data_IF_417832482851
#
_entry.id   IF_417832482851
#
_cell.length_a   1.000
_cell.length_b   1.000
_cell.length_c   1.000
_cell.angle_alpha   90.00
_cell.angle_beta   90.00
_cell.angle_gamma   90.00
#
_symmetry.space_group_name_H-M   'P 1'
#
loop_
_entity.id
_entity.type
_entity.pdbx_description
1 polymer ?
#
# COMPACT_ATOMS: atom_id res chain seq x y z
N UNK A 1 -27.61 9.64 7.55
CA UNK A 1 -27.00 9.26 6.15
C UNK A 1 -25.61 10.21 6.21
N UNK A 2 -24.74 9.65 6.02
CA UNK A 2 -23.01 10.69 6.04
C UNK A 2 -23.38 11.14 4.35
N UNK A 3 -22.80 12.52 4.69
CA UNK A 3 -22.76 13.40 3.49
C UNK A 3 -21.86 13.03 2.48
N UNK A 4 -21.73 12.65 1.52
CA UNK A 4 -20.77 12.69 0.52
C UNK A 4 -20.13 13.78 -0.20
N UNK A 5 -19.15 14.00 -0.03
CA UNK A 5 -18.37 15.00 -0.68
C UNK A 5 -16.69 14.94 -1.51
N UNK A 6 -17.13 15.46 -2.43
CA UNK A 6 -16.50 15.43 -4.26
C UNK A 6 -14.57 15.67 -2.76
N UNK A 7 -13.57 15.23 -4.14
CA UNK A 7 -12.48 15.93 -3.57
C UNK A 7 -12.26 17.13 -4.71
N UNK A 8 -11.51 18.04 -3.70
CA UNK A 8 -11.41 19.51 -4.45
C UNK A 8 -9.52 18.88 -5.17
N UNK A 9 -9.64 19.04 -6.30
CA UNK A 9 -8.89 18.87 -7.40
C UNK A 9 -8.18 20.07 -7.59
N UNK A 10 -6.53 20.44 -7.50
CA UNK A 10 -6.00 21.30 -8.14
C UNK A 10 -4.52 21.09 -8.58
N UNK A 11 -4.51 22.02 -9.72
CA UNK A 11 -3.07 22.01 -10.62
C UNK A 11 -2.26 22.27 -9.08
N UNK A 12 -1.03 21.55 -9.26
CA UNK A 12 0.37 21.85 -8.44
C UNK A 12 1.04 23.03 -8.75
N UNK A 13 0.87 23.39 -9.93
CA UNK A 13 2.15 24.78 -10.69
C UNK A 13 0.77 25.22 -11.97
N UNK A 14 0.99 26.64 -11.81
CA UNK A 14 0.33 27.02 -13.29
C UNK A 14 1.35 26.14 -14.53
N UNK A 15 0.63 26.27 -15.83
CA UNK A 15 1.36 25.07 -16.69
C UNK A 15 1.87 24.18 -16.73
N UNK A 16 1.29 22.79 -15.27
CA UNK A 16 1.66 21.60 -15.15
C UNK A 16 0.49 20.80 -14.94
N UNK A 17 0.69 19.55 -15.29
CA UNK A 17 -0.12 18.62 -15.82
C UNK A 17 -0.51 18.18 -13.98
N UNK A 18 0.45 17.77 -13.21
CA UNK A 18 0.23 17.37 -12.34
C UNK A 18 -0.77 18.24 -10.96
N UNK A 19 -1.92 17.39 -10.42
CA UNK A 19 -3.10 17.85 -9.90
C UNK A 19 -2.50 17.61 -8.27
N UNK A 20 -3.13 17.91 -7.53
CA UNK A 20 -2.98 17.66 -5.61
C UNK A 20 -4.57 17.54 -5.16
N UNK A 21 -5.00 16.24 -4.75
CA UNK A 21 -6.08 16.27 -4.12
C UNK A 21 -6.45 16.37 -2.73
N UNK A 22 -7.57 17.52 -2.33
CA UNK A 22 -7.53 17.57 -0.99
C UNK A 22 -9.37 16.93 -1.09
N UNK A 23 -9.16 16.07 -0.09
CA UNK A 23 -10.04 15.20 0.57
C UNK A 23 -11.12 15.70 1.65
N UNK A 24 -12.13 15.46 2.08
CA UNK A 24 -13.05 15.84 2.84
C UNK A 24 -13.45 13.96 3.65
N UNK A 25 -13.19 13.79 4.28
CA UNK A 25 -13.90 12.36 5.02
C UNK A 25 -14.58 11.81 5.91
N UNK A 26 -15.48 11.37 6.61
CA UNK A 26 -16.37 10.99 7.77
C UNK A 26 -15.41 9.72 8.47
N UNK A 27 -15.19 9.89 9.70
CA UNK A 27 -14.94 8.79 10.47
C UNK A 27 -16.26 8.71 11.59
N UNK A 28 -16.38 7.63 12.32
CA UNK A 28 -17.28 7.50 12.92
C UNK A 28 -17.30 8.21 14.45
N UNK A 29 -16.12 8.18 14.80
CA UNK A 29 -15.42 8.15 16.28
C UNK A 29 -14.92 9.86 16.30
N UNK A 30 -14.51 10.54 14.90
CA UNK A 30 -13.37 11.06 14.97
C UNK A 30 -14.44 12.60 14.94
N UNK A 31 -15.37 12.57 13.98
CA UNK A 31 -16.06 13.35 12.91
C UNK A 31 -15.57 13.65 11.71
N UNK A 32 -15.36 14.62 11.27
CA UNK A 32 -15.47 15.03 10.19
C UNK A 32 -13.43 15.44 9.70
N UNK A 33 -12.85 14.70 9.15
CA UNK A 33 -11.58 14.87 8.86
C UNK A 33 -10.93 15.20 7.56
N UNK A 34 -10.52 16.05 7.20
CA UNK A 34 -9.73 16.51 5.86
C UNK A 34 -8.36 16.11 5.96
N UNK A 35 -8.07 15.59 4.45
CA UNK A 35 -6.72 15.22 4.24
C UNK A 35 -6.53 15.87 3.31
N UNK A 36 -5.06 16.96 3.24
CA UNK A 36 -4.70 18.18 2.15
C UNK A 36 -3.30 17.48 1.80
N UNK A 37 -3.41 17.92 0.55
CA UNK A 37 -1.91 17.48 -0.02
C UNK A 37 -1.24 18.25 -0.09
N UNK A 38 0.07 18.95 -0.43
CA UNK A 38 1.17 19.83 -0.35
C UNK A 38 2.49 19.46 -0.65
N UNK A 39 3.02 20.20 -1.55
CA UNK A 39 4.38 19.82 -1.86
C UNK A 39 5.25 20.09 0.08
N UNK A 40 6.48 19.64 -0.36
CA UNK A 40 7.16 19.04 1.54
C UNK A 40 8.43 19.04 0.69
N UNK A 41 9.13 20.54 0.91
CA UNK A 41 10.22 21.20 0.87
C UNK A 41 11.74 20.92 1.07
N UNK A 42 11.79 19.33 2.08
CA UNK A 42 13.09 18.57 2.22
C UNK A 42 13.94 18.24 1.46
N UNK A 43 13.62 17.78 0.33
CA UNK A 43 14.26 17.16 -0.63
C UNK A 43 13.43 17.39 -2.13
N UNK A 44 13.96 17.20 -3.10
CA UNK A 44 13.31 17.33 -4.79
C UNK A 44 12.01 16.88 -4.63
N UNK A 45 11.35 17.34 -4.80
CA UNK A 45 9.97 17.00 -5.63
C UNK A 45 9.16 16.28 -4.62
N UNK A 46 8.85 16.29 -3.51
CA UNK A 46 7.89 15.53 -2.42
C UNK A 46 7.03 16.35 -2.20
N UNK A 47 6.01 15.51 -1.91
CA UNK A 47 4.40 15.43 -1.58
C UNK A 47 4.40 15.37 -0.19
N UNK A 48 3.30 15.57 0.77
CA UNK A 48 2.47 15.55 1.82
C UNK A 48 1.34 15.44 2.12
N UNK A 49 0.37 14.77 2.43
CA UNK A 49 -0.93 14.49 2.28
C UNK A 49 -1.12 14.31 4.39
N UNK A 50 -1.46 15.50 4.55
CA UNK A 50 -1.52 15.77 6.02
C UNK A 50 -3.05 15.12 6.24
N UNK A 51 -3.03 14.15 7.28
CA UNK A 51 -4.33 13.72 7.80
C UNK A 51 -5.11 14.80 9.29
N UNK A 52 -5.98 15.64 9.53
CA UNK A 52 -6.32 16.62 9.97
C UNK A 52 -7.67 16.14 10.55
N UNK A 53 -7.87 17.01 12.31
CA UNK A 53 -9.16 16.90 12.52
C UNK A 53 -9.76 17.92 12.66
N UNK A 54 -11.06 18.45 12.82
CA UNK A 54 -12.17 19.64 13.28
C UNK A 54 -10.79 20.74 13.61
N UNK A 55 -10.28 20.71 14.42
CA UNK A 55 -9.79 21.38 15.18
C UNK A 55 -7.39 21.76 14.83
N UNK A 56 -7.87 21.12 13.64
CA UNK A 56 -6.54 21.55 12.92
C UNK A 56 -5.12 20.12 12.98
N UNK A 57 -5.49 19.71 14.14
CA UNK A 57 -4.38 18.59 14.15
C UNK A 57 -4.42 17.48 13.52
N UNK A 58 -2.69 17.71 13.56
CA UNK A 58 -2.73 16.26 12.72
C UNK A 58 -2.47 15.15 13.02
N UNK A 59 -3.18 14.25 12.72
CA UNK A 59 -3.03 12.61 13.00
C UNK A 59 -2.24 11.59 12.59
N UNK A 60 -2.20 12.13 11.44
CA UNK A 60 -1.26 11.03 10.74
C UNK A 60 -0.85 12.03 8.96
N UNK A 61 0.19 11.04 8.58
CA UNK A 61 0.56 11.52 7.03
C UNK A 61 0.77 10.81 6.26
N UNK A 62 0.88 10.76 5.08
CA UNK A 62 1.58 10.11 3.70
C UNK A 62 3.31 10.87 3.10
N UNK A 63 4.18 10.66 3.04
CA UNK A 63 5.08 11.13 1.73
C UNK A 63 4.97 10.20 0.87
N UNK A 64 5.05 11.02 -0.33
CA UNK A 64 5.49 10.68 -1.94
C UNK A 64 6.20 11.48 -2.51
N UNK A 65 6.25 11.11 -4.11
CA UNK A 65 6.88 11.45 -4.80
C UNK A 65 5.90 11.39 -6.23
N UNK A 66 5.88 12.08 -7.77
CA UNK A 66 5.73 11.75 -8.40
C UNK A 66 7.26 10.95 -9.15
N UNK A 67 7.02 10.28 -9.89
CA UNK A 67 8.40 9.71 -10.71
C UNK A 67 7.98 10.08 -12.09
N UNK A 68 8.68 11.18 -12.62
CA UNK A 68 8.82 11.77 -13.82
C UNK A 68 9.08 10.42 -14.86
N UNK A 69 9.95 9.83 -14.83
CA UNK A 69 10.42 8.91 -16.06
C UNK A 69 9.29 7.47 -16.46
N UNK A 70 8.54 7.96 -14.96
CA UNK A 70 8.08 6.17 -14.89
C UNK A 70 6.43 6.25 -14.83
N UNK A 71 5.70 7.56 -14.59
CA UNK A 71 4.53 7.85 -14.48
C UNK A 71 4.13 7.31 -13.03
N UNK A 72 4.80 7.02 -12.11
CA UNK A 72 4.08 5.81 -10.69
C UNK A 72 4.54 7.07 -9.88
N UNK A 73 3.78 6.89 -8.72
CA UNK A 73 3.75 7.11 -7.05
C UNK A 73 4.62 6.38 -6.65
N UNK A 74 5.62 7.12 -5.57
CA UNK A 74 6.50 6.56 -5.27
C UNK A 74 6.07 6.82 -3.39
N UNK A 75 5.85 6.14 -2.78
CA UNK A 75 5.07 6.21 -1.08
C UNK A 75 6.54 5.93 -0.19
N UNK A 76 7.32 7.13 0.46
CA UNK A 76 8.39 7.59 1.25
C UNK A 76 7.71 6.50 3.33
N UNK A 77 6.84 7.36 3.12
CA UNK A 77 6.44 7.32 4.37
C UNK A 77 4.64 7.19 4.51
N UNK A 78 4.31 6.11 5.40
CA UNK A 78 2.62 6.71 5.72
C UNK A 78 2.04 5.87 7.14
N UNK A 79 2.12 7.39 7.93
CA UNK A 79 2.04 7.23 9.61
C UNK A 79 0.73 7.95 10.04
N UNK A 80 0.47 6.87 11.15
CA UNK A 80 -0.60 7.36 12.06
C UNK A 80 0.22 7.64 13.26
N UNK A 81 -0.10 8.75 13.91
CA UNK A 81 -0.07 8.97 15.77
C UNK A 81 -0.13 7.45 16.39
N UNK A 82 0.95 7.23 17.24
CA UNK A 82 0.71 5.45 17.75
C UNK A 82 -0.65 5.59 18.71
N UNK A 83 -0.57 6.32 19.73
CA UNK A 83 -2.11 6.66 20.13
C UNK A 83 -3.37 6.35 19.30
N UNK A 84 -3.53 6.46 18.02
CA UNK A 84 -4.69 6.48 17.55
C UNK A 84 -4.58 5.09 16.73
N UNK A 85 -3.72 4.43 16.67
CA UNK A 85 -3.57 3.14 16.07
C UNK A 85 -3.99 1.81 16.89
N UNK A 86 -4.62 1.10 15.92
CA UNK A 86 -5.06 -0.06 16.59
C UNK A 86 -6.53 0.17 17.03
N UNK A 87 -7.03 1.43 17.16
CA UNK A 87 -8.47 1.87 17.69
C UNK A 87 -9.80 1.77 16.50
N UNK A 88 -9.28 1.05 15.84
CA UNK A 88 -10.93 1.08 14.34
C UNK A 88 -10.93 2.27 14.17
N UNK A 89 -9.68 3.29 13.99
CA UNK A 89 -10.28 4.47 13.29
C UNK A 89 -9.91 4.50 11.94
N UNK A 90 -9.13 3.46 11.54
CA UNK A 90 -9.24 3.18 9.97
C UNK A 90 -8.35 4.55 9.77
N UNK A 91 -7.60 5.30 10.08
CA UNK A 91 -6.77 6.87 9.60
C UNK A 91 -6.17 6.09 8.49
N UNK A 92 -5.47 4.92 8.80
CA UNK A 92 -4.31 5.04 7.84
C UNK A 92 -5.09 4.15 6.54
N UNK A 93 -6.04 3.62 6.29
CA UNK A 93 -7.29 3.49 5.29
C UNK A 93 -7.59 4.55 4.86
N UNK A 94 -8.12 5.82 5.09
CA UNK A 94 -8.22 7.24 4.54
C UNK A 94 -6.69 7.73 4.05
N UNK A 95 -5.80 7.43 4.58
CA UNK A 95 -4.48 8.03 3.57
C UNK A 95 -4.28 7.37 2.81
N UNK A 96 -4.19 6.12 2.48
CA UNK A 96 -4.52 4.87 1.29
C UNK A 96 -5.47 5.46 0.08
N UNK A 97 -6.64 5.45 0.75
CA UNK A 97 -7.72 6.25 -0.05
C UNK A 97 -7.33 7.46 -1.24
N UNK A 98 -6.51 8.17 -0.14
CA UNK A 98 -6.31 9.71 -0.32
C UNK A 98 -5.16 9.36 -1.42
N UNK A 99 -4.11 8.29 -1.62
CA UNK A 99 -2.76 8.22 -2.52
C UNK A 99 -3.67 7.48 -3.68
N UNK A 100 -4.79 6.49 -3.53
CA UNK A 100 -5.55 6.15 -4.83
C UNK A 100 -6.37 6.89 -5.73
N UNK A 101 -6.69 8.02 -4.55
CA UNK A 101 -7.34 9.16 -5.89
C UNK A 101 -6.24 10.26 -6.57
N UNK A 102 -5.11 10.19 -5.57
CA UNK A 102 -4.05 11.32 -6.70
C UNK A 102 -3.81 10.32 -7.45
N UNK A 103 -3.44 9.23 -7.50
CA UNK A 103 -2.94 8.20 -8.78
C UNK A 103 -3.73 8.15 -9.57
N UNK A 104 -5.08 7.90 -9.66
CA UNK A 104 -6.02 8.19 -10.47
C UNK A 104 -6.39 9.62 -11.60
N UNK A 105 -6.22 10.46 -10.53
CA UNK A 105 -6.79 11.98 -11.13
C UNK A 105 -5.35 12.51 -11.81
N UNK A 106 -4.10 12.02 -11.02
CA UNK A 106 -2.68 12.33 -12.62
C UNK A 106 -2.36 10.95 -13.21
N UNK A 107 -3.51 9.96 -13.75
CA UNK A 107 -3.05 9.35 -15.01
C UNK A 107 -1.98 8.31 -14.22
N UNK A 108 -1.71 7.97 -13.19
CA UNK A 108 -0.01 6.99 -12.73
C UNK A 108 -0.67 5.94 -12.77
N UNK A 109 0.30 4.95 -13.13
CA UNK A 109 0.48 3.88 -13.78
C UNK A 109 0.03 2.57 -12.43
N UNK A 110 0.83 3.03 -11.48
CA UNK A 110 0.81 2.54 -10.27
C UNK A 110 1.54 3.01 -8.96
N UNK A 111 1.09 3.28 -7.81
CA UNK A 111 1.84 3.22 -6.31
C UNK A 111 2.78 1.84 -6.25
N UNK A 112 4.34 2.40 -5.75
CA UNK A 112 5.21 1.90 -5.03
C UNK A 112 5.70 2.40 -4.26
N UNK A 113 6.06 1.04 -3.18
CA UNK A 113 6.31 1.34 -1.63
C UNK A 113 7.18 0.57 -1.37
N UNK A 114 8.27 0.78 -0.46
CA UNK A 114 8.57 -0.06 0.78
C UNK A 114 8.07 -0.14 2.25
N UNK A 115 7.31 -1.34 2.20
CA UNK A 115 6.50 -1.64 3.66
C UNK A 115 7.19 -2.15 4.63
N UNK A 116 7.10 -1.88 5.81
CA UNK A 116 7.27 -2.56 6.68
C UNK A 116 7.61 -3.76 6.88
N UNK A 117 7.90 -4.57 7.46
CA UNK A 117 7.60 -6.13 7.71
C UNK A 117 6.10 -6.44 8.76
N UNK A 118 6.13 -5.61 9.69
CA UNK A 118 5.10 -4.81 10.44
C UNK A 118 3.55 -4.71 9.64
N UNK A 119 3.59 -3.77 8.84
CA UNK A 119 2.65 -3.45 7.58
C UNK A 119 2.31 -3.67 6.49
N UNK A 120 3.10 -4.98 6.30
CA UNK A 120 2.58 -5.65 4.90
C UNK A 120 0.95 -6.13 4.85
N UNK A 121 0.76 -6.51 5.87
CA UNK A 121 -0.66 -7.44 5.60
C UNK A 121 -1.47 -5.85 5.80
N UNK A 122 -1.36 -4.59 6.41
CA UNK A 122 -2.54 -3.83 6.06
C UNK A 122 -2.43 -3.13 4.64
N UNK A 123 -0.79 -2.83 4.01
CA UNK A 123 -1.11 -2.48 2.35
C UNK A 123 -1.71 -3.99 1.80
N UNK A 124 -1.93 -4.67 2.01
CA UNK A 124 -2.42 -6.32 1.38
C UNK A 124 -3.80 -5.97 1.68
N UNK A 125 -4.26 -5.67 2.39
CA UNK A 125 -5.60 -5.23 2.40
C UNK A 125 -6.19 -4.27 1.31
N UNK A 126 -5.50 -3.40 1.32
CA UNK A 126 -6.00 -2.08 -0.13
C UNK A 126 -4.92 -2.90 -1.17
N UNK A 127 -5.07 -4.55 -1.41
CA UNK A 127 -4.55 -4.96 -2.57
C UNK A 127 -3.53 -4.38 -3.15
N UNK A 128 -2.44 -4.07 -2.37
CA UNK A 128 -0.80 -4.12 -2.81
C UNK A 128 -0.48 -5.89 -3.07
N UNK A 129 0.46 -5.54 -4.16
CA UNK A 129 1.29 -7.08 -3.96
C UNK A 129 2.68 -6.80 -3.91
N UNK A 130 3.16 -7.97 -3.31
CA UNK A 130 5.05 -7.82 -3.29
C UNK A 130 5.46 -7.59 -4.26
N UNK A 131 6.03 -6.71 -4.66
CA UNK A 131 6.89 -6.36 -5.71
C UNK A 131 8.81 -6.78 -5.50
N UNK A 132 8.64 -7.80 -5.45
CA UNK A 132 10.34 -8.01 -4.81
C UNK A 132 10.93 -7.94 -5.90
N UNK A 133 12.76 -7.02 -5.83
CA UNK A 133 12.99 -6.94 -7.48
C UNK A 133 14.23 -7.84 -7.09
N UNK A 134 14.72 -7.75 -5.85
CA UNK A 134 16.18 -8.31 -5.39
C UNK A 134 16.42 -9.87 -5.09
N UNK A 135 17.27 -10.28 -5.41
CA UNK A 135 18.07 -11.75 -4.96
C UNK A 135 17.75 -11.99 -3.59
N UNK A 136 18.28 -10.58 -2.74
CA UNK A 136 18.34 -11.04 -1.41
C UNK A 136 16.89 -10.81 -0.58
N UNK A 137 16.02 -10.09 -0.93
CA UNK A 137 14.96 -9.77 -0.63
C UNK A 137 14.18 -11.30 -1.13
N UNK A 138 14.17 -11.67 -2.14
CA UNK A 138 13.49 -12.87 -2.81
C UNK A 138 13.45 -13.99 -1.58
N UNK A 139 15.11 -14.01 -1.20
CA UNK A 139 15.53 -15.24 -0.23
C UNK A 139 14.74 -14.76 1.40
N UNK A 140 14.83 -13.92 1.63
CA UNK A 140 14.37 -13.26 2.87
C UNK A 140 12.70 -14.00 3.06
N UNK A 141 12.22 -13.33 1.78
CA UNK A 141 10.31 -14.06 1.81
C UNK A 141 10.36 -15.05 1.91
N UNK A 142 10.99 -15.73 1.36
CA UNK A 142 10.66 -17.30 1.31
C UNK A 142 11.37 -17.65 2.20
N UNK A 143 12.49 -17.33 3.17
CA UNK A 143 12.80 -18.09 4.01
C UNK A 143 11.47 -17.49 5.55
N UNK A 144 10.97 -16.41 5.46
CA UNK A 144 10.33 -16.40 6.12
C UNK A 144 9.27 -16.85 5.97
N UNK A 145 8.26 -17.23 5.29
CA UNK A 145 7.56 -18.01 4.78
C UNK A 145 7.36 -19.83 5.41
N UNK A 146 9.13 -20.48 5.41
CA UNK A 146 9.60 -22.03 5.59
C UNK A 146 9.32 -21.47 7.27
N UNK A 147 10.04 -20.73 8.18
CA UNK A 147 10.33 -20.09 9.13
C UNK A 147 9.42 -19.88 10.20
N UNK A 148 7.58 -19.77 9.46
CA UNK A 148 6.90 -20.04 10.06
C UNK A 148 5.25 -20.90 9.92
N UNK A 149 5.76 -21.85 10.22
CA UNK A 149 5.18 -23.74 10.22
C UNK A 149 4.19 -22.64 10.94
N UNK A 150 2.90 -22.62 10.24
CA UNK A 150 1.39 -22.49 10.29
C UNK A 150 0.62 -23.65 9.76
N UNK A 151 -0.83 -23.75 10.48
CA UNK A 151 -1.72 -24.91 10.18
C UNK A 151 -2.42 -24.08 8.78
N UNK A 152 -2.55 -24.78 7.38
CA UNK A 152 -3.13 -24.14 6.48
C UNK A 152 -2.31 -23.90 5.38
N UNK A 153 -0.60 -23.54 5.69
CA UNK A 153 -0.28 -23.20 4.96
C UNK A 153 1.01 -24.27 4.36
N UNK A 154 0.77 -24.91 4.56
CA UNK A 154 1.71 -26.12 3.92
C UNK A 154 2.38 -26.16 2.71
N UNK A 155 1.47 -25.95 1.81
CA UNK A 155 1.74 -25.80 0.34
C UNK A 155 2.45 -24.30 -0.01
N UNK A 156 2.34 -23.38 0.95
CA UNK A 156 3.08 -22.28 0.87
C UNK A 156 4.74 -22.59 1.23
N UNK A 157 5.06 -23.20 2.01
CA UNK A 157 6.10 -23.52 3.08
C UNK A 157 6.34 -24.82 1.92
N UNK A 158 6.11 -25.64 1.40
CA UNK A 158 6.59 -26.49 0.71
C UNK A 158 7.38 -25.57 -0.69
N UNK A 159 6.21 -24.90 -1.36
CA UNK A 159 6.67 -24.39 -2.41
C UNK A 159 7.98 -23.45 -2.62
N UNK A 160 8.29 -22.61 -1.71
CA UNK A 160 8.74 -21.92 -0.98
C UNK A 160 10.19 -22.77 -0.86
N UNK A 161 10.41 -24.11 -0.29
CA UNK A 161 11.48 -24.35 -0.11
C UNK A 161 11.98 -25.20 -1.39
N UNK A 162 10.71 -25.49 -2.39
CA UNK A 162 11.18 -25.96 -3.93
C UNK A 162 11.82 -25.38 -4.65
N UNK A 163 11.71 -23.70 -4.51
CA UNK A 163 11.77 -22.14 -4.92
C UNK A 163 13.36 -22.17 -4.95
N UNK A 164 13.43 -22.12 -3.40
CA UNK A 164 15.18 -22.57 -2.82
C UNK A 164 16.13 -23.15 -3.05
N UNK A 165 15.77 -24.42 -3.18
CA UNK A 165 16.25 -25.77 -3.56
C UNK A 165 16.88 -25.37 -5.33
N UNK A 166 15.75 -25.26 -6.07
CA UNK A 166 15.49 -24.60 -7.36
C UNK A 166 16.75 -23.77 -8.12
N UNK A 167 16.80 -22.46 -6.69
CA UNK A 167 17.52 -21.38 -6.69
C UNK A 167 19.10 -21.61 -6.31
N UNK A 168 19.48 -22.87 -5.18
CA UNK A 168 20.71 -23.24 -5.12
C UNK A 168 21.55 -23.91 -6.25
N UNK A 169 20.99 -24.37 -6.77
CA UNK A 169 21.43 -25.85 -7.92
C UNK A 169 21.44 -25.26 -9.47
N UNK A 170 21.02 -23.91 -9.50
CA UNK A 170 21.06 -23.13 -10.62
C UNK A 170 21.56 -21.58 -10.92
N UNK A 171 22.67 -21.02 -11.20
CA UNK A 171 23.26 -19.39 -10.76
C UNK A 171 22.88 -18.95 -12.04
N UNK A 172 22.28 -19.44 -12.89
CA UNK A 172 22.12 -18.53 -14.49
C UNK A 172 21.14 -17.19 -13.69
N UNK A 173 21.50 -16.40 -14.62
CA UNK A 173 21.18 -15.06 -13.74
C UNK A 173 19.48 -15.07 -14.83
N UNK A 174 18.98 -15.57 -15.79
CA UNK A 174 17.91 -15.80 -15.82
C UNK A 174 16.76 -16.79 -15.16
N UNK A 175 17.59 -17.83 -14.87
CA UNK A 175 16.75 -18.93 -14.11
C UNK A 175 16.41 -17.71 -12.67
N UNK A 176 17.95 -17.03 -12.11
CA UNK A 176 17.63 -15.98 -10.92
C UNK A 176 16.51 -15.18 -10.93
N UNK A 177 16.19 -14.12 -11.95
CA UNK A 177 15.23 -13.47 -12.63
C UNK A 177 14.27 -14.26 -12.34
N UNK A 178 13.80 -14.99 -13.12
CA UNK A 178 12.60 -15.40 -13.30
C UNK A 178 11.79 -16.05 -11.56
N UNK A 179 12.72 -16.92 -10.99
CA UNK A 179 12.76 -17.18 -9.65
C UNK A 179 11.98 -16.14 -8.32
N UNK A 180 12.60 -14.74 -8.98
CA UNK A 180 12.05 -13.77 -8.60
C UNK A 180 10.52 -13.58 -8.29
N UNK A 181 9.89 -13.81 -9.74
CA UNK A 181 8.43 -13.56 -10.16
C UNK A 181 8.18 -14.99 -9.31
N UNK A 182 8.45 -16.28 -9.46
CA UNK A 182 7.73 -17.08 -8.70
C UNK A 182 7.67 -16.82 -7.37
N UNK A 183 8.63 -16.36 -6.48
CA UNK A 183 8.71 -15.69 -5.47
C UNK A 183 7.48 -14.95 -4.90
N UNK A 184 7.83 -13.98 -6.05
CA UNK A 184 6.18 -12.83 -5.17
C UNK A 184 4.68 -13.43 -5.67
N UNK A 185 4.87 -14.34 -6.34
CA UNK A 185 3.51 -15.07 -6.35
C UNK A 185 3.23 -16.09 -5.72
N UNK A 186 4.24 -17.20 -4.73
CA UNK A 186 4.09 -17.87 -3.51
C UNK A 186 3.86 -16.66 -2.15
N UNK A 187 4.37 -15.51 -2.24
CA UNK A 187 4.67 -14.71 -1.45
C UNK A 187 3.06 -13.86 -1.10
N UNK A 188 2.73 -13.72 -2.24
CA UNK A 188 1.19 -12.84 -2.40
C UNK A 188 0.47 -14.40 -2.24
N UNK A 189 0.44 -15.00 -2.70
CA UNK A 189 -0.38 -16.60 -2.16
C UNK A 189 -0.66 -17.00 -0.80
N UNK A 190 0.64 -16.62 0.00
CA UNK A 190 0.62 -16.86 1.58
C UNK A 190 -0.02 -15.72 2.13
N UNK A 191 0.21 -14.30 1.76
CA UNK A 191 -0.51 -13.10 2.68
C UNK A 191 -1.48 -13.26 2.32
N UNK A 192 -1.96 -13.62 1.45
CA UNK A 192 -3.49 -13.53 0.99
C UNK A 192 -4.47 -14.85 1.91
N UNK A 193 -3.66 -16.06 1.76
CA UNK A 193 -4.31 -16.74 2.78
C UNK A 193 -4.59 -17.04 4.09
N UNK A 194 -3.26 -16.36 4.34
CA UNK A 194 -2.91 -15.52 6.39
C UNK A 194 -4.41 -14.03 6.29
N UNK A 195 -4.68 -13.55 5.13
CA UNK A 195 -5.77 -12.43 5.49
C UNK A 195 -6.87 -12.89 5.23
N UNK A 196 -7.25 -14.38 5.26
CA UNK A 196 -8.34 -15.43 4.90
C UNK A 196 -8.68 -15.17 6.29
N UNK A 197 -8.08 -15.84 7.17
CA UNK A 197 -7.86 -15.73 8.92
C UNK A 197 -8.17 -14.87 9.67
N UNK A 198 -8.35 -13.36 8.99
CA UNK A 198 -8.25 -12.09 9.69
C UNK A 198 -7.43 -11.85 10.12
N UNK A 199 -6.36 -12.64 10.87
CA UNK A 199 -5.11 -12.55 11.05
C UNK A 199 -3.74 -11.89 10.18
N UNK A 200 -2.82 -11.05 10.74
CA UNK A 200 -1.99 -10.12 10.11
C UNK A 200 -0.03 -10.98 10.60
N UNK A 201 0.56 -9.94 10.68
CA UNK A 201 2.13 -10.15 11.01
C UNK A 201 2.28 -10.68 12.42
N UNK A 202 1.26 -10.27 13.49
CA UNK A 202 1.58 -11.15 14.93
C UNK A 202 2.04 -12.94 15.00
N UNK A 203 0.80 -13.50 13.57
CA UNK A 203 0.83 -14.57 13.52
C UNK A 203 1.44 -15.31 12.28
N UNK A 204 1.43 -14.25 11.52
CA UNK A 204 2.20 -14.25 9.85
C UNK A 204 3.05 -13.64 9.07
N UNK A 205 4.50 -12.99 10.57
CA UNK A 205 5.53 -12.23 10.56
C UNK A 205 6.54 -12.68 9.22
N UNK A 206 6.70 -11.62 8.95
CA UNK A 206 8.18 -11.48 7.96
C UNK A 206 9.10 -11.07 8.64
N UNK A 207 10.42 -11.14 8.56
CA UNK A 207 11.42 -11.15 9.14
C UNK A 207 12.34 -9.72 8.74
N UNK A 208 11.67 -9.30 7.74
CA UNK A 208 12.14 -7.97 6.88
C UNK A 208 10.82 -7.47 5.92
N UNK A 209 11.23 -6.02 5.66
CA UNK A 209 10.15 -5.54 4.96
C UNK A 209 10.42 -5.64 3.77
N UNK A 210 9.71 -5.52 3.21
CA UNK A 210 9.21 -5.86 1.02
C UNK A 210 8.76 -4.84 0.29
N UNK A 211 9.63 -4.87 -1.47
CA UNK A 211 8.56 -3.67 -1.60
C UNK A 211 7.13 -4.45 -2.30
N UNK A 212 6.48 -3.11 -2.22
CA UNK A 212 5.16 -3.43 -3.27
C UNK A 212 4.55 -2.62 -3.57
N UNK A 213 3.60 -2.88 -4.48
CA UNK A 213 3.19 -2.30 -5.62
C UNK A 213 1.43 -2.23 -5.41
N UNK A 214 0.70 -0.95 -5.87
CA UNK A 214 -0.33 -1.04 -6.32
C UNK A 214 -0.53 -0.39 -7.72
N UNK A 215 -1.16 -0.90 -9.03
CA UNK A 215 -1.43 -1.29 -10.01
C UNK A 215 -2.83 -0.30 -10.48
N UNK A 216 -2.83 0.84 -11.28
CA UNK A 216 -4.02 1.25 -12.02
C UNK A 216 -5.31 -0.31 -12.46
N UNK A 217 -4.55 -1.14 -12.84
CA UNK A 217 -5.31 -1.74 -13.19
C UNK A 217 -6.25 -3.01 -12.03
N UNK A 218 -4.73 -2.99 -11.16
CA UNK A 218 -5.59 -3.39 -9.77
C UNK A 218 -6.46 -3.22 -8.71
N UNK A 219 -6.65 -1.85 -8.86
CA UNK A 219 -7.46 -0.96 -8.56
C UNK A 219 -8.63 -0.97 -9.58
N UNK A 220 -8.88 -0.87 -10.83
CA UNK A 220 -9.96 -0.91 -11.82
C UNK A 220 -10.43 -2.20 -11.23
N UNK A 221 -9.82 -3.51 -11.15
CA UNK A 221 -10.08 -4.86 -11.30
C UNK A 221 -11.07 -5.12 -9.94
N UNK A 222 -10.48 -4.14 -9.17
CA UNK A 222 -11.72 -3.80 -7.56
C UNK A 222 -12.23 -3.37 -6.78
N UNK A 223 -12.71 -2.16 -8.26
CA UNK A 223 -13.18 -1.03 -8.15
C UNK A 223 -14.55 -1.02 -7.06
N UNK A 224 -15.37 -1.75 -6.75
CA UNK A 224 -16.54 -2.09 -5.99
C UNK A 224 -15.85 -1.88 -4.78
N UNK A 225 -14.76 -2.59 -4.58
CA UNK A 225 -14.36 -2.58 -2.90
C UNK A 225 -13.66 -0.89 -2.64
N UNK A 226 -13.01 -0.73 -3.80
CA UNK A 226 -12.91 1.13 -3.41
C UNK A 226 -14.20 1.63 -3.14
N UNK A 227 -14.48 1.91 -4.40
CA UNK A 227 -16.45 2.47 -4.39
C UNK A 227 -16.49 2.25 -3.12
N UNK A 228 -16.87 1.05 -2.35
CA UNK A 228 -17.52 0.58 -0.70
C UNK A 228 -16.52 1.49 0.08
N UNK A 229 -15.57 1.46 0.18
CA UNK A 229 -14.78 2.11 1.25
C UNK A 229 -14.75 3.93 0.85
N UNK A 230 -14.92 4.14 -0.32
CA UNK A 230 -14.98 6.03 -0.50
C UNK A 230 -16.49 6.32 0.13
N UNK A 231 -17.50 5.33 -0.05
CA UNK A 231 -18.79 5.49 0.42
C UNK A 231 -18.93 5.76 2.06
N UNK A 232 -18.16 4.63 2.43
CA UNK A 232 -18.19 4.33 3.96
C UNK A 232 -17.55 5.27 4.61
N UNK A 233 -16.72 6.43 4.12
CA UNK A 233 -16.08 7.66 4.36
C UNK A 233 -16.81 8.67 4.19
N UNK A 234 -17.42 8.87 3.17
CA UNK A 234 -18.46 9.82 2.96
C UNK A 234 -17.41 10.72 1.53
N UNK A 235 -17.07 10.10 1.05
CA UNK A 235 -16.06 10.52 0.18
C UNK A 235 -16.87 10.26 -1.51
N UNK A 236 -17.49 11.54 -2.10
CA UNK A 236 -17.79 11.32 -3.34
C UNK A 236 -17.03 11.25 -4.14
N UNK A 237 -16.46 10.15 -4.63
CA UNK A 237 -15.43 9.79 -5.74
C UNK A 237 -15.78 8.48 -6.26
N UNK A 238 -15.81 8.04 -7.24
CA UNK A 238 -16.08 6.24 -8.14
C UNK A 238 -14.51 6.41 -9.12
N UNK A 239 -13.65 5.02 -8.52
CA UNK A 239 -13.33 4.36 -9.75
C UNK A 239 -13.62 4.04 -11.15
#
# INVERSE_FOLDING_TARGET
MIKLTPPKITPYWLNEDRKLCDIVAHNKILGDLTLNTKYYPDVTERFITELRNKDEKILGYELFSFEDFSNDLFGYSIRVNPELRQKGLRLGELLRLSSIIEMFENKINKLKIYSKDTAIYFHSKYKFEPSITSFKDRDEALNSIINNPQTGMEKFIQSARQLLEKIKQHEEPELQRESIKEANKITKGYIEKALETKQGSEIYPFSYGMGMELTKDTVIKNKDFYNTLFQNHGIDYKI
#
